data_IF_118482735474
#
_entry.id   IF_118482735474
#
_cell.length_a   1.000
_cell.length_b   1.000
_cell.length_c   1.000
_cell.angle_alpha   90.00
_cell.angle_beta   90.00
_cell.angle_gamma   90.00
#
_symmetry.space_group_name_H-M   'P 1'
#
loop_
_entity.id
_entity.type
_entity.pdbx_description
1 polymer ?
#
# COMPACT_ATOMS: atom_id res chain seq x y z
N UNK A 1 -5.68 15.25 2.44
CA UNK A 1 -6.05 15.38 0.72
C UNK A 1 -4.51 15.20 0.35
N UNK A 2 -4.10 13.90 -0.58
CA UNK A 2 -2.94 13.62 -0.68
C UNK A 2 -1.52 14.37 -1.48
N UNK A 3 -2.30 15.64 -1.83
CA UNK A 3 -1.31 16.49 -2.30
C UNK A 3 -0.51 15.63 -3.51
N UNK A 4 -1.20 14.65 -4.12
CA UNK A 4 -0.31 15.12 -5.67
C UNK A 4 -1.46 15.21 -6.92
N UNK A 5 -0.48 15.72 -7.84
CA UNK A 5 -0.42 16.48 -9.16
C UNK A 5 -0.93 15.02 -9.99
N UNK A 6 -2.24 15.37 -10.91
CA UNK A 6 -2.74 14.39 -11.79
C UNK A 6 -2.39 14.88 -13.21
N UNK A 7 -2.12 14.27 -13.51
CA UNK A 7 -1.86 15.14 -15.22
C UNK A 7 -2.66 15.19 -16.20
N UNK A 8 -2.89 15.41 -17.41
CA UNK A 8 -4.20 15.51 -18.15
C UNK A 8 -4.87 13.68 -18.59
N UNK A 9 -3.62 13.32 -18.51
CA UNK A 9 -4.25 11.40 -19.06
C UNK A 9 -4.46 10.91 -17.20
N UNK A 10 -5.03 11.62 -16.75
CA UNK A 10 -5.78 10.47 -15.37
C UNK A 10 -4.62 10.46 -14.28
N UNK A 11 -3.42 10.48 -14.41
CA UNK A 11 -2.67 9.36 -13.52
C UNK A 11 -1.48 10.22 -13.18
N UNK A 12 -0.41 9.92 -12.43
CA UNK A 12 0.99 10.64 -11.86
C UNK A 12 2.25 9.76 -11.65
N UNK A 13 3.28 9.74 -11.96
CA UNK A 13 4.67 9.60 -12.00
C UNK A 13 5.27 10.20 -10.40
N UNK A 14 5.11 9.25 -9.57
CA UNK A 14 6.11 9.21 -8.67
C UNK A 14 7.33 8.71 -8.23
N UNK A 15 8.04 9.99 -8.53
CA UNK A 15 9.53 9.83 -8.04
C UNK A 15 9.96 9.39 -6.93
N UNK A 16 10.85 8.28 -7.17
CA UNK A 16 11.94 8.05 -5.56
C UNK A 16 12.64 9.04 -5.73
N UNK A 17 12.38 9.46 -4.11
CA UNK A 17 13.79 10.07 -3.22
C UNK A 17 14.44 9.22 -2.27
N UNK A 18 15.42 9.87 -1.90
CA UNK A 18 16.68 9.44 -1.46
C UNK A 18 15.59 8.61 -0.03
N UNK A 19 16.03 7.19 0.07
CA UNK A 19 15.06 6.70 1.68
C UNK A 19 13.92 6.14 1.33
N UNK A 20 13.67 6.27 0.07
CA UNK A 20 12.21 5.91 -0.54
C UNK A 20 12.51 4.51 -1.57
N UNK A 21 12.02 3.54 -1.04
CA UNK A 21 11.87 2.51 -2.06
C UNK A 21 10.36 1.97 -2.85
N UNK A 22 10.78 1.52 -4.06
CA UNK A 22 9.80 0.91 -4.82
C UNK A 22 9.53 -0.58 -4.96
N UNK A 23 9.06 -1.53 -4.60
CA UNK A 23 8.94 -3.11 -4.71
C UNK A 23 7.94 -3.80 -5.82
N UNK A 24 8.47 -4.03 -6.80
CA UNK A 24 8.31 -4.75 -7.32
C UNK A 24 8.17 -6.12 -7.75
N UNK A 25 7.11 -6.98 -7.49
CA UNK A 25 7.53 -8.38 -7.07
C UNK A 25 6.36 -9.29 -7.51
N UNK A 26 7.02 -10.47 -8.42
CA UNK A 26 6.25 -11.70 -8.90
C UNK A 26 5.38 -12.75 -7.52
N UNK A 27 4.54 -13.08 -7.72
CA UNK A 27 4.45 -14.27 -6.60
C UNK A 27 4.16 -15.45 -7.28
N UNK A 28 4.44 -16.64 -6.68
CA UNK A 28 3.91 -18.05 -7.27
C UNK A 28 2.57 -18.16 -7.12
N UNK A 29 1.92 -19.46 -7.87
CA UNK A 29 0.21 -19.54 -7.84
C UNK A 29 0.05 -19.70 -6.01
N UNK A 30 1.34 -20.44 -5.03
CA UNK A 30 0.41 -21.66 -3.98
C UNK A 30 1.08 -20.49 -3.13
N UNK A 31 1.59 -18.88 -3.25
CA UNK A 31 1.75 -17.87 -1.92
C UNK A 31 0.63 -18.35 -1.12
N UNK A 32 0.29 -18.65 -0.11
CA UNK A 32 -0.69 -18.02 1.19
C UNK A 32 -0.59 -16.80 1.46
N UNK A 33 0.36 -15.86 1.14
CA UNK A 33 0.55 -14.70 1.80
C UNK A 33 -0.29 -13.84 0.91
N UNK A 34 -0.20 -14.29 -0.36
CA UNK A 34 -1.27 -13.19 -1.52
C UNK A 34 -2.63 -13.59 -1.66
N UNK A 35 -3.39 -13.34 -2.05
CA UNK A 35 -4.95 -13.61 -2.74
C UNK A 35 -4.07 -14.21 -4.20
N UNK A 36 -4.82 -15.45 -4.64
CA UNK A 36 -4.58 -16.34 -5.83
C UNK A 36 -5.02 -15.67 -7.16
N UNK A 37 -5.86 -14.32 -6.86
CA UNK A 37 -6.50 -14.03 -7.90
C UNK A 37 -5.50 -12.35 -8.30
N UNK A 38 -4.88 -12.35 -7.53
CA UNK A 38 -3.83 -10.79 -7.61
C UNK A 38 -2.54 -11.01 -7.98
N UNK A 39 -2.08 -11.01 -9.37
CA UNK A 39 -1.18 -11.32 -9.84
C UNK A 39 0.42 -10.78 -9.80
N UNK A 40 -0.25 -9.18 -8.82
CA UNK A 40 0.98 -8.14 -8.40
C UNK A 40 0.77 -7.61 -7.08
N UNK A 41 1.75 -7.55 -6.07
CA UNK A 41 1.15 -6.56 -4.78
C UNK A 41 1.56 -5.44 -5.29
N UNK A 42 1.08 -4.67 -4.72
CA UNK A 42 1.31 -3.18 -4.89
C UNK A 42 1.59 -2.75 -3.34
N UNK A 43 2.94 -2.27 -2.74
CA UNK A 43 3.66 -2.07 -1.62
C UNK A 43 3.88 -0.63 -1.34
N UNK A 44 3.61 0.11 -0.69
CA UNK A 44 4.32 1.57 -0.53
C UNK A 44 4.29 1.98 0.85
N UNK A 45 5.97 2.29 0.59
CA UNK A 45 6.17 2.90 2.47
C UNK A 45 5.59 4.39 2.74
N UNK A 46 5.17 4.44 3.83
CA UNK A 46 4.42 5.28 4.41
C UNK A 46 5.57 6.36 5.40
N UNK A 47 5.47 7.44 5.64
CA UNK A 47 6.17 8.14 6.75
C UNK A 47 5.88 7.92 8.61
N UNK A 48 4.33 8.18 8.40
CA UNK A 48 3.85 7.33 9.87
C UNK A 48 2.24 6.82 9.66
N UNK A 49 2.44 5.33 10.02
CA UNK A 49 1.54 4.20 9.57
C UNK A 49 0.55 5.18 10.63
N UNK A 50 -0.07 5.22 11.57
CA UNK A 50 -0.44 5.58 12.65
C UNK A 50 -1.61 6.78 11.96
N UNK A 51 -0.59 8.08 11.50
CA UNK A 51 -1.52 9.09 10.62
C UNK A 51 -1.84 8.21 9.41
N UNK A 52 -1.18 7.80 9.06
CA UNK A 52 -2.01 7.27 7.47
C UNK A 52 -3.50 6.05 7.94
N UNK A 53 -3.23 5.19 8.70
CA UNK A 53 -4.66 4.88 9.66
C UNK A 53 -5.82 5.69 9.66
N UNK A 54 -5.57 6.60 10.49
CA UNK A 54 -6.28 7.74 10.39
C UNK A 54 -7.20 8.64 9.62
N UNK A 55 -6.05 8.78 8.23
CA UNK A 55 -6.35 9.29 7.11
C UNK A 55 -7.17 8.31 6.22
N UNK A 56 -7.02 6.83 6.85
CA UNK A 56 -7.77 5.99 5.15
C UNK A 56 -9.39 6.05 6.54
N UNK A 57 -9.09 5.96 7.74
CA UNK A 57 -10.50 5.85 8.57
C UNK A 57 -11.04 7.40 8.13
N UNK A 58 -10.99 7.83 8.39
CA UNK A 58 -11.57 9.58 7.61
C UNK A 58 -12.13 9.62 6.59
N UNK A 59 -11.16 9.01 5.27
CA UNK A 59 -11.90 8.82 3.82
C UNK A 59 -13.03 7.54 3.37
N UNK A 60 -13.01 6.67 4.86
CA UNK A 60 -13.91 5.73 5.12
C UNK A 60 -13.31 4.27 4.26
N UNK A 61 -12.23 3.88 4.17
CA UNK A 61 -11.30 3.09 3.57
C UNK A 61 -10.69 2.01 4.34
N UNK A 62 -11.45 1.14 4.84
CA UNK A 62 -11.28 0.12 5.83
C UNK A 62 -10.14 -0.38 5.97
N UNK A 63 -9.11 -1.30 7.26
CA UNK A 63 -8.40 -2.06 6.76
C UNK A 63 -8.92 -3.76 6.77
N UNK A 64 -8.16 -4.31 6.02
CA UNK A 64 -8.68 -6.07 5.51
C UNK A 64 -8.29 -6.84 6.56
N UNK A 65 -7.27 -6.28 7.30
CA UNK A 65 -5.97 -6.64 8.23
C UNK A 65 -5.74 -6.23 9.27
N UNK A 66 -5.82 -6.54 10.39
CA UNK A 66 -5.27 -5.93 11.36
C UNK A 66 -3.85 -5.42 11.18
N UNK A 67 -3.19 -4.15 12.07
CA UNK A 67 -2.02 -3.95 11.76
C UNK A 67 -1.11 -5.05 12.24
N UNK A 68 -0.29 -4.98 11.48
CA UNK A 68 0.85 -6.32 12.41
C UNK A 68 2.25 -5.49 12.62
N UNK A 69 2.90 -5.70 13.74
CA UNK A 69 4.35 -5.28 13.90
C UNK A 69 5.49 -6.20 13.74
N UNK A 70 6.89 -5.81 13.06
CA UNK A 70 7.65 -7.10 13.41
C UNK A 70 8.75 -6.11 13.50
N UNK A 71 10.33 -7.05 13.21
CA UNK A 71 11.50 -6.74 13.20
C UNK A 71 11.44 -6.05 11.56
N UNK A 72 10.92 -5.66 11.10
CA UNK A 72 10.48 -5.51 9.51
C UNK A 72 10.03 -4.09 9.22
N UNK A 73 9.22 -3.85 10.28
CA UNK A 73 8.77 -2.85 10.26
C UNK A 73 6.96 -2.80 10.73
N UNK A 74 6.03 -1.81 10.26
CA UNK A 74 4.92 -1.87 10.53
C UNK A 74 3.89 -2.01 8.97
N UNK A 75 3.23 -2.63 8.69
CA UNK A 75 2.34 -3.24 8.11
C UNK A 75 0.77 -2.93 8.45
N UNK A 76 -0.05 -2.46 7.04
CA UNK A 76 -1.72 -2.70 6.90
C UNK A 76 -1.49 -2.57 5.69
N UNK A 77 -2.93 -3.40 5.37
CA UNK A 77 -3.36 -3.67 4.13
C UNK A 77 -5.02 -2.88 3.56
N UNK A 78 -4.82 -2.50 2.54
CA UNK A 78 -6.15 -2.27 2.12
C UNK A 78 -6.69 -2.31 1.04
N UNK A 79 -7.74 -2.61 0.27
CA UNK A 79 -8.57 -2.64 -1.06
C UNK A 79 -8.97 -1.35 -1.47
N UNK A 80 -8.16 -1.70 -2.84
CA UNK A 80 -8.57 -0.41 -4.27
C UNK A 80 -10.22 -0.78 -4.64
N UNK A 81 -10.61 -0.15 -5.63
CA UNK A 81 -11.96 -0.05 -5.92
C UNK A 81 -12.12 -1.43 -6.68
N UNK A 82 -11.42 -2.08 -7.04
CA UNK A 82 -11.27 -3.44 -7.78
C UNK A 82 -10.98 -4.57 -6.96
N UNK A 83 -11.03 -4.36 -5.68
CA UNK A 83 -10.60 -5.63 -4.72
C UNK A 83 -9.17 -5.83 -4.67
N UNK A 84 -8.42 -5.35 -5.17
CA UNK A 84 -6.46 -5.85 -5.28
C UNK A 84 -6.04 -5.42 -3.76
N UNK A 85 -5.31 -6.00 -2.89
CA UNK A 85 -5.13 -5.37 -2.35
C UNK A 85 -3.81 -4.51 -2.33
N UNK A 86 -3.61 -3.74 -1.05
CA UNK A 86 -1.87 -2.86 -1.50
C UNK A 86 -2.10 -3.02 0.03
N UNK A 87 -0.89 -3.20 0.01
CA UNK A 87 0.44 -3.37 1.43
C UNK A 87 0.90 -1.67 1.99
N UNK A 88 0.31 -1.02 2.49
CA UNK A 88 1.49 -0.20 3.43
C UNK A 88 2.13 -0.01 4.45
N UNK A 89 3.36 0.13 4.23
CA UNK A 89 4.78 -0.05 5.67
C UNK A 89 4.76 1.25 5.90
N UNK A 90 5.58 1.48 7.38
CA UNK A 90 6.46 1.91 8.04
C UNK A 90 7.94 1.20 8.37
N UNK A 91 9.01 1.80 8.54
CA UNK A 91 9.94 0.99 9.10
C UNK A 91 9.74 1.54 10.48
#
# INVERSE_FOLDING_TARGET
MLKIEIENWNGTVIKPQLGNETIFSFFTENDSYFPTEQQVMLNFQVHDINETIKHLEHIGVPLVKKKEISEFGKFIWIKDPEGRLIELWEK
#
